data_IF_442641960775
#
_entry.id   IF_442641960775
#
_cell.length_a   1.000
_cell.length_b   1.000
_cell.length_c   1.000
_cell.angle_alpha   90.00
_cell.angle_beta   90.00
_cell.angle_gamma   90.00
#
_symmetry.space_group_name_H-M   'P 1'
#
loop_
_entity.id
_entity.type
_entity.pdbx_description
1 polymer ?
#
# COMPACT_ATOMS: atom_id res chain seq x y z
N UNK A 1 29.09 79.69 -29.56
CA UNK A 1 29.60 79.19 -27.67
C UNK A 1 28.57 78.08 -27.53
N UNK A 2 28.52 77.20 -28.32
CA UNK A 2 29.45 75.82 -28.19
C UNK A 2 29.25 75.47 -26.61
N UNK A 3 28.36 74.72 -26.63
CA UNK A 3 28.53 72.97 -26.38
C UNK A 3 29.43 72.48 -25.66
N UNK A 4 30.34 73.46 -25.01
CA UNK A 4 31.32 72.95 -24.31
C UNK A 4 31.17 73.35 -22.70
N UNK A 5 29.92 74.05 -22.63
CA UNK A 5 29.32 73.80 -20.88
C UNK A 5 29.22 72.85 -20.57
N UNK A 6 27.44 72.15 -21.61
CA UNK A 6 27.25 70.54 -21.70
C UNK A 6 28.47 69.72 -21.33
N UNK A 7 28.98 69.65 -22.04
CA UNK A 7 29.75 68.71 -22.13
C UNK A 7 30.99 68.21 -20.73
N UNK A 8 30.99 69.67 -19.84
CA UNK A 8 31.81 69.30 -18.69
C UNK A 8 30.84 69.02 -17.56
N UNK A 9 29.27 69.35 -17.37
CA UNK A 9 28.11 68.75 -16.76
C UNK A 9 27.87 67.59 -16.76
N UNK A 10 28.20 67.02 -17.93
CA UNK A 10 27.78 65.76 -17.98
C UNK A 10 28.82 64.70 -17.67
N UNK A 11 29.76 64.92 -17.62
CA UNK A 11 30.93 64.69 -17.48
C UNK A 11 30.99 64.01 -15.72
N UNK A 12 30.79 64.73 -14.65
CA UNK A 12 31.11 65.04 -13.51
C UNK A 12 29.82 63.81 -13.13
N UNK A 13 28.58 63.81 -13.73
CA UNK A 13 27.46 62.56 -13.46
C UNK A 13 27.45 61.41 -13.94
N UNK A 14 28.36 61.09 -14.33
CA UNK A 14 28.64 59.73 -14.95
C UNK A 14 29.67 58.80 -14.12
N UNK A 15 30.79 59.34 -12.86
CA UNK A 15 31.57 58.56 -12.49
C UNK A 15 30.76 58.46 -10.81
N UNK A 16 29.72 58.73 -10.36
CA UNK A 16 28.95 58.41 -9.18
C UNK A 16 27.88 57.82 -9.08
N UNK A 17 27.63 57.34 -10.52
CA UNK A 17 26.38 55.91 -10.64
C UNK A 17 26.86 54.67 -10.98
N UNK A 18 28.24 54.52 -10.04
CA UNK A 18 28.67 53.06 -10.17
C UNK A 18 28.61 51.92 -9.02
N UNK A 19 28.14 52.86 -7.86
CA UNK A 19 27.91 51.60 -6.97
C UNK A 19 25.98 52.06 -5.96
N UNK A 20 25.09 51.50 -6.61
CA UNK A 20 24.17 51.10 -6.16
C UNK A 20 23.83 49.22 -6.45
N UNK A 21 24.89 48.95 -5.71
CA UNK A 21 24.59 47.02 -5.02
C UNK A 21 23.45 46.75 -5.59
N UNK A 22 23.50 45.31 -6.48
CA UNK A 22 22.82 44.63 -7.02
C UNK A 22 22.09 44.07 -5.26
N UNK A 23 20.97 44.22 -4.98
CA UNK A 23 20.19 43.98 -3.71
C UNK A 23 19.41 42.58 -4.21
N UNK A 24 20.12 41.75 -3.99
CA UNK A 24 19.46 40.27 -4.09
C UNK A 24 18.54 40.23 -2.74
N UNK A 25 17.16 40.12 -3.30
CA UNK A 25 16.12 39.84 -2.31
C UNK A 25 16.51 38.46 -1.65
N UNK A 26 17.27 37.97 -0.71
CA UNK A 26 17.07 36.86 -0.20
C UNK A 26 15.47 36.41 0.05
N UNK A 27 14.72 36.34 -0.24
CA UNK A 27 13.55 35.43 0.09
C UNK A 27 13.52 34.56 1.37
N UNK A 28 13.32 35.16 2.32
CA UNK A 28 13.75 34.09 3.53
C UNK A 28 12.00 33.06 2.76
N UNK A 29 12.57 31.73 2.87
CA UNK A 29 11.11 31.07 2.73
C UNK A 29 10.96 31.06 3.94
N UNK A 30 10.02 31.36 4.42
CA UNK A 30 8.73 30.95 5.45
C UNK A 30 8.61 29.37 5.00
N UNK A 31 9.57 28.24 5.69
CA UNK A 31 8.67 27.00 5.96
C UNK A 31 7.51 27.19 6.25
N UNK A 32 6.85 27.86 5.45
CA UNK A 32 5.42 28.03 6.11
C UNK A 32 5.25 26.65 6.33
N UNK A 33 4.67 26.59 8.12
CA UNK A 33 3.96 25.55 8.73
C UNK A 33 2.52 25.74 8.12
N UNK A 34 2.50 24.51 6.87
CA UNK A 34 1.14 24.22 6.63
C UNK A 34 0.34 24.21 7.59
N UNK A 35 -0.54 24.73 7.54
CA UNK A 35 -1.76 24.76 8.82
C UNK A 35 -2.23 23.33 8.04
N UNK A 36 -2.41 22.18 9.25
CA UNK A 36 -2.95 20.86 8.90
C UNK A 36 -4.08 20.45 8.26
N UNK A 37 -4.57 20.34 7.20
CA UNK A 37 -5.55 20.80 6.42
C UNK A 37 -6.75 19.91 7.20
N UNK A 38 -7.85 19.59 7.14
CA UNK A 38 -8.95 19.26 7.61
C UNK A 38 -8.70 17.59 7.85
N UNK A 39 -9.24 17.22 9.24
CA UNK A 39 -9.48 15.78 9.22
C UNK A 39 -7.84 15.36 9.13
N UNK A 40 -6.71 16.05 9.89
CA UNK A 40 -5.68 15.92 9.98
C UNK A 40 -5.67 15.96 11.44
N UNK A 41 -4.84 14.73 12.24
CA UNK A 41 -4.67 14.52 13.64
C UNK A 41 -2.49 14.69 13.88
N UNK A 42 -2.52 15.60 14.87
CA UNK A 42 -1.30 15.48 15.24
C UNK A 42 -0.54 13.94 15.12
N UNK A 43 0.95 14.10 15.02
CA UNK A 43 1.35 12.83 15.41
C UNK A 43 1.82 12.93 16.88
N UNK A 44 1.84 12.07 17.32
CA UNK A 44 2.24 11.37 18.79
C UNK A 44 3.77 11.68 18.87
N UNK A 45 4.69 11.88 17.78
CA UNK A 45 5.98 11.09 18.33
C UNK A 45 6.42 12.03 16.62
N UNK A 46 7.44 13.12 17.14
CA UNK A 46 7.88 14.33 15.80
C UNK A 46 7.18 15.38 15.38
N UNK A 47 7.52 16.03 14.54
CA UNK A 47 6.95 17.19 13.73
C UNK A 47 5.72 16.18 12.70
N UNK A 48 4.81 17.13 12.25
CA UNK A 48 3.55 17.64 11.77
C UNK A 48 2.64 16.55 12.03
N UNK A 49 1.77 15.99 11.00
CA UNK A 49 0.09 15.32 11.14
C UNK A 49 -0.20 14.30 10.26
N UNK A 50 -1.06 13.48 10.66
CA UNK A 50 -1.43 12.55 9.82
C UNK A 50 -3.16 12.72 9.43
N UNK A 51 -3.17 11.81 8.56
CA UNK A 51 -5.13 11.79 8.34
C UNK A 51 -5.77 11.29 9.14
N UNK A 52 -6.90 12.07 9.85
CA UNK A 52 -7.21 10.98 11.15
C UNK A 52 -7.96 9.97 10.13
N UNK A 53 -8.12 8.65 10.81
CA UNK A 53 -8.70 7.23 10.62
C UNK A 53 -9.45 7.16 9.49
N UNK A 54 -9.77 6.62 8.27
CA UNK A 54 -10.89 6.86 7.58
C UNK A 54 -10.89 8.23 6.21
N UNK A 55 -9.94 8.98 6.83
CA UNK A 55 -9.61 10.04 5.51
C UNK A 55 -8.45 9.69 4.86
N UNK A 56 -7.89 10.09 3.61
CA UNK A 56 -6.90 9.85 2.81
C UNK A 56 -7.11 11.68 2.06
N UNK A 57 -5.40 11.67 1.76
CA UNK A 57 -4.96 12.59 0.78
C UNK A 57 -5.54 12.73 -0.23
N UNK A 58 -5.86 13.70 -0.99
CA UNK A 58 -6.36 13.43 -2.64
C UNK A 58 -5.61 15.10 -3.06
N UNK A 59 -4.83 15.31 -3.62
CA UNK A 59 -4.54 16.22 -3.93
C UNK A 59 -4.13 17.27 -2.72
N UNK A 60 -4.66 18.39 -2.47
CA UNK A 60 -4.45 19.30 -1.18
C UNK A 60 -5.81 19.51 -0.60
N UNK A 61 -6.31 18.12 -0.01
CA UNK A 61 -7.61 18.15 0.31
C UNK A 61 -7.60 16.72 1.47
N UNK A 62 -8.54 16.87 2.01
CA UNK A 62 -8.61 15.23 2.98
C UNK A 62 -9.73 15.03 2.96
N UNK A 63 -10.45 13.66 2.19
CA UNK A 63 -11.32 12.99 1.52
C UNK A 63 -11.88 12.04 2.48
N UNK A 64 -13.17 11.55 2.68
CA UNK A 64 -13.28 10.52 3.21
C UNK A 64 -13.28 8.85 2.23
N UNK A 65 -12.45 8.02 3.21
CA UNK A 65 -12.32 6.53 2.82
C UNK A 65 -13.24 5.84 2.15
N UNK A 66 -14.42 5.82 0.90
CA UNK A 66 -15.13 5.20 0.52
C UNK A 66 -15.09 3.95 1.09
N UNK A 67 -15.76 2.90 1.80
CA UNK A 67 -14.93 1.70 2.12
C UNK A 67 -16.73 1.10 1.99
N UNK A 68 -16.38 0.61 0.48
CA UNK A 68 -17.58 -0.20 0.10
C UNK A 68 -18.18 -1.25 1.09
N UNK A 69 -19.46 -2.41 0.90
CA UNK A 69 -20.25 -2.95 1.40
C UNK A 69 -18.97 -4.25 1.42
N UNK A 70 -18.82 -4.86 2.29
CA UNK A 70 -17.94 -6.10 2.53
C UNK A 70 -16.44 -5.64 2.48
N UNK A 71 -16.18 -4.42 2.95
CA UNK A 71 -14.73 -4.53 3.19
C UNK A 71 -15.12 -3.56 4.67
N UNK A 72 -13.40 -3.77 4.96
CA UNK A 72 -13.37 -2.48 6.68
C UNK A 72 -12.13 -1.95 6.57
N UNK A 73 -12.27 -0.97 6.98
CA UNK A 73 -11.13 0.21 7.41
C UNK A 73 -9.92 -0.47 7.91
N UNK A 74 -8.60 -0.41 6.59
CA UNK A 74 -7.50 -0.92 6.75
C UNK A 74 -6.92 0.03 8.30
N UNK A 75 -5.77 -0.97 8.94
CA UNK A 75 -5.12 -0.20 10.31
C UNK A 75 -4.37 1.00 9.95
N UNK A 76 -3.95 1.42 9.02
CA UNK A 76 -3.64 3.08 8.93
C UNK A 76 -5.05 3.54 8.56
N UNK A 77 -6.17 3.70 8.05
CA UNK A 77 -7.28 4.20 8.22
C UNK A 77 -7.14 4.94 6.67
N UNK A 78 -6.00 4.91 5.64
CA UNK A 78 -6.64 5.74 4.53
C UNK A 78 -6.17 4.93 3.63
N UNK A 79 -7.09 3.37 3.87
CA UNK A 79 -6.98 2.39 2.75
C UNK A 79 -8.46 1.48 3.66
N UNK A 80 -8.87 0.44 2.52
CA UNK A 80 -9.94 -0.44 2.81
C UNK A 80 -9.08 -1.94 2.55
N UNK A 81 -9.44 -3.06 3.11
CA UNK A 81 -9.61 -4.41 2.86
C UNK A 81 -10.21 -5.02 2.75
N UNK A 82 -10.66 -6.09 1.90
CA UNK A 82 -11.95 -7.27 1.59
C UNK A 82 -12.20 -7.87 3.20
N UNK A 83 -13.25 -7.80 4.00
CA UNK A 83 -13.76 -9.19 4.70
C UNK A 83 -13.23 -9.86 4.76
N UNK A 84 -13.17 -10.87 5.47
CA UNK A 84 -12.94 -12.03 5.34
C UNK A 84 -13.95 -12.85 4.80
N UNK A 85 -13.33 -13.67 3.96
CA UNK A 85 -14.55 -14.58 2.78
C UNK A 85 -14.79 -13.71 1.68
N UNK A 86 -13.84 -12.42 1.14
CA UNK A 86 -14.42 -12.08 -0.07
C UNK A 86 -13.21 -11.51 -0.80
N UNK A 87 -12.70 -11.33 -2.23
CA UNK A 87 -12.17 -11.13 -3.00
C UNK A 87 -12.11 -10.12 -3.59
N UNK A 88 -11.08 -9.13 -3.90
CA UNK A 88 -11.49 -7.75 -5.08
C UNK A 88 -11.21 -8.57 -6.37
N UNK A 89 -12.65 -8.24 -6.88
CA UNK A 89 -12.34 -8.10 -9.06
C UNK A 89 -12.36 -6.98 -9.32
N UNK A 90 -12.19 -6.82 -10.44
CA UNK A 90 -12.34 -5.29 -11.06
C UNK A 90 -13.24 -4.44 -10.72
N UNK A 91 -14.30 -4.92 -10.45
CA UNK A 91 -15.46 -3.66 -10.52
C UNK A 91 -15.98 -4.10 -8.90
N UNK A 92 -15.56 -5.24 -7.93
CA UNK A 92 -16.93 -5.17 -6.75
C UNK A 92 -16.01 -6.46 -5.77
N UNK A 93 -15.89 -6.57 -4.51
CA UNK A 93 -15.85 -7.94 -3.63
C UNK A 93 -16.69 -8.70 -3.66
N UNK A 94 -15.89 -9.83 -3.66
CA UNK A 94 -17.07 -11.31 -4.51
C UNK A 94 -16.77 -12.08 -2.98
N UNK A 95 -18.22 -12.56 -2.49
CA UNK A 95 -17.64 -13.88 -1.29
C UNK A 95 -17.09 -15.08 -2.75
N UNK A 96 -16.11 -15.41 -1.37
CA UNK A 96 -15.42 -16.35 -2.18
C UNK A 96 -16.19 -18.13 -1.55
N UNK A 97 -16.20 -18.51 -3.09
CA UNK A 97 -16.66 -19.92 -2.91
C UNK A 97 -16.42 -20.75 -2.45
N UNK A 98 -16.90 -21.45 -1.76
CA UNK A 98 -15.81 -22.57 -0.79
C UNK A 98 -16.74 -23.97 -1.31
N UNK A 99 -15.86 -24.79 -1.98
CA UNK A 99 -16.32 -26.02 -2.20
C UNK A 99 -16.31 -27.30 -1.06
N UNK A 100 -16.97 -27.93 -1.50
CA UNK A 100 -17.64 -29.04 -0.32
C UNK A 100 -15.74 -29.38 -0.23
N UNK A 101 -15.73 -29.63 1.55
CA UNK A 101 -14.35 -30.36 2.35
C UNK A 101 -13.11 -29.32 2.32
N UNK A 102 -13.77 -27.26 2.29
CA UNK A 102 -13.29 -26.84 1.87
C UNK A 102 -13.02 -25.85 3.53
N UNK A 103 -12.03 -24.63 3.71
CA UNK A 103 -12.20 -23.62 4.67
C UNK A 103 -11.64 -22.56 4.10
N UNK A 104 -11.83 -21.64 4.73
CA UNK A 104 -10.84 -20.41 4.60
C UNK A 104 -9.80 -19.68 5.04
N UNK A 105 -8.72 -19.67 4.19
CA UNK A 105 -7.24 -19.56 5.34
C UNK A 105 -7.33 -18.85 5.85
N UNK A 106 -6.15 -18.30 6.64
CA UNK A 106 -5.75 -17.88 8.08
C UNK A 106 -5.78 -15.90 7.55
N UNK A 107 -5.32 -15.98 6.53
CA UNK A 107 -6.01 -14.02 5.93
C UNK A 107 -7.16 -14.14 5.19
N UNK A 108 -8.14 -15.15 5.35
CA UNK A 108 -9.44 -14.90 4.73
C UNK A 108 -9.70 -15.01 3.08
N UNK A 109 -8.45 -14.44 2.54
CA UNK A 109 -8.86 -13.98 0.81
C UNK A 109 -8.38 -15.49 0.27
N UNK A 110 -8.01 -16.66 0.46
CA UNK A 110 -8.30 -18.02 -0.62
C UNK A 110 -9.18 -18.92 0.48
N UNK A 111 -9.31 -19.81 0.02
CA UNK A 111 -10.06 -20.95 0.68
C UNK A 111 -8.68 -22.59 0.66
N UNK A 112 -8.75 -23.16 1.43
CA UNK A 112 -7.96 -24.88 1.78
C UNK A 112 -8.58 -25.57 2.07
N UNK A 113 -8.09 -26.73 1.18
CA UNK A 113 -8.94 -28.13 1.48
C UNK A 113 -8.70 -28.69 3.08
N UNK A 114 -9.70 -29.02 3.48
CA UNK A 114 -10.06 -30.47 4.89
C UNK A 114 -8.64 -31.18 4.65
N UNK A 115 -8.74 -31.84 5.79
CA UNK A 115 -7.32 -33.02 6.36
C UNK A 115 -7.99 -34.10 5.26
N UNK A 116 -7.20 -34.45 4.12
CA UNK A 116 -7.78 -35.89 4.05
C UNK A 116 -8.10 -35.67 2.08
N UNK A 117 -7.83 -34.01 1.79
CA UNK A 117 -8.29 -33.90 0.43
C UNK A 117 -7.14 -32.81 0.07
N UNK A 118 -7.01 -32.86 -1.38
CA UNK A 118 -6.38 -32.70 -1.97
C UNK A 118 -6.96 -30.86 -3.22
N UNK A 119 -6.28 -30.44 -3.04
CA UNK A 119 -6.52 -28.37 -3.79
C UNK A 119 -6.66 -29.08 -5.37
N UNK A 120 -7.77 -29.28 -6.11
CA UNK A 120 -7.73 -29.37 -7.61
C UNK A 120 -8.05 -27.64 -7.69
N UNK A 121 -8.64 -27.63 -9.19
CA UNK A 121 -8.92 -26.39 -9.97
C UNK A 121 -9.92 -25.67 -9.13
N UNK A 122 -11.04 -26.29 -8.74
CA UNK A 122 -12.48 -25.93 -8.20
C UNK A 122 -12.67 -26.86 -7.33
N UNK A 123 -12.17 -27.23 -6.42
CA UNK A 123 -12.82 -28.47 -5.68
C UNK A 123 -11.66 -28.89 -4.61
N UNK A 124 -12.37 -29.76 -3.89
CA UNK A 124 -11.13 -30.27 -2.87
C UNK A 124 -11.55 -32.40 -3.11
N UNK A 125 -10.38 -32.70 -3.80
CA UNK A 125 -11.30 -34.24 -4.20
C UNK A 125 -10.21 -34.83 -2.84
N UNK A 126 -10.44 -36.29 -2.26
CA UNK A 126 -10.71 -36.86 -1.49
C UNK A 126 -9.25 -37.38 -1.53
N UNK A 127 -8.29 -37.59 -1.03
CA UNK A 127 -6.86 -38.13 -1.20
C UNK A 127 -6.96 -39.93 -0.75
N UNK A 128 -6.90 -40.60 -1.74
CA UNK A 128 -6.58 -42.05 -1.61
C UNK A 128 -5.38 -42.43 -0.93
N UNK A 129 -4.82 -43.09 -0.33
CA UNK A 129 -4.15 -43.88 0.24
C UNK A 129 -3.53 -45.00 -0.67
N UNK A 130 -2.18 -45.23 -0.77
CA UNK A 130 -2.09 -46.14 -1.32
C UNK A 130 -1.32 -47.13 -0.20
N UNK A 131 -1.25 -48.01 -0.12
CA UNK A 131 -0.83 -49.09 0.57
C UNK A 131 0.24 -48.87 1.35
N UNK A 132 0.58 -48.58 2.33
CA UNK A 132 2.00 -48.21 3.43
C UNK A 132 2.14 -46.84 3.46
N UNK A 133 1.12 -46.11 3.58
CA UNK A 133 1.19 -44.36 3.09
C UNK A 133 0.08 -44.17 4.25
N UNK A 134 0.72 -42.66 5.10
CA UNK A 134 -0.41 -41.84 5.92
C UNK A 134 -0.78 -40.45 5.27
N UNK A 135 -1.20 -39.46 5.88
CA UNK A 135 -1.64 -38.38 5.56
C UNK A 135 -0.41 -37.52 6.01
N UNK A 136 0.22 -36.69 5.57
CA UNK A 136 1.10 -35.82 5.76
C UNK A 136 0.42 -35.18 6.98
N UNK A 137 1.50 -34.40 7.59
CA UNK A 137 1.23 -32.75 8.49
C UNK A 137 0.23 -31.80 8.39
N UNK A 138 0.14 -31.73 7.02
CA UNK A 138 -0.37 -30.45 6.56
C UNK A 138 -2.21 -31.11 6.37
N UNK A 139 -2.14 -32.75 6.44
CA UNK A 139 -3.16 -32.91 5.66
C UNK A 139 -3.48 -32.78 4.53
N UNK A 140 -2.93 -32.13 3.84
CA UNK A 140 -3.44 -32.12 2.31
C UNK A 140 -2.48 -32.96 1.08
N UNK A 141 -1.51 -34.05 1.59
CA UNK A 141 -0.98 -34.42 1.00
C UNK A 141 -0.70 -36.00 1.19
N UNK A 142 0.15 -37.24 0.84
CA UNK A 142 0.34 -38.20 1.84
C UNK A 142 1.76 -38.54 1.77
N UNK A 143 2.47 -39.40 2.80
CA UNK A 143 3.60 -39.73 2.66
C UNK A 143 3.84 -41.11 3.08
N UNK A 144 4.71 -41.95 2.49
CA UNK A 144 5.33 -43.55 2.74
C UNK A 144 5.29 -43.27 4.46
N UNK A 145 4.70 -44.43 5.22
CA UNK A 145 5.31 -45.00 6.32
C UNK A 145 6.49 -45.58 6.22
N UNK A 146 7.41 -45.55 7.41
CA UNK A 146 8.96 -45.93 7.23
C UNK A 146 8.92 -47.61 7.87
N UNK A 147 9.79 -48.01 6.86
CA UNK A 147 10.86 -48.14 5.85
C UNK A 147 10.87 -47.13 4.50
N UNK A 148 9.05 -47.16 4.14
CA UNK A 148 8.92 -47.19 2.75
C UNK A 148 9.36 -45.59 1.51
N UNK A 149 9.52 -45.33 0.45
CA UNK A 149 9.63 -44.60 -0.19
C UNK A 149 8.81 -44.32 -1.41
N UNK A 150 8.08 -43.51 -1.96
CA UNK A 150 7.41 -42.89 -2.83
C UNK A 150 7.98 -42.68 -3.96
N UNK A 151 7.80 -43.78 -4.97
CA UNK A 151 7.76 -43.29 -6.43
C UNK A 151 7.03 -43.62 -7.11
N UNK A 152 6.38 -42.33 -7.36
CA UNK A 152 5.00 -41.57 -7.91
C UNK A 152 3.78 -41.98 -7.06
N UNK A 153 2.53 -42.74 -7.73
CA UNK A 153 1.59 -42.99 -6.61
C UNK A 153 1.34 -44.39 -5.68
N UNK A 154 2.77 -44.85 -5.20
CA UNK A 154 2.42 -46.20 -4.40
C UNK A 154 3.97 -45.38 -3.36
N UNK A 155 3.99 -46.68 -2.45
CA UNK A 155 4.99 -46.95 -1.51
C UNK A 155 5.75 -48.54 -1.53
N UNK A 156 6.66 -48.25 -1.99
CA UNK A 156 8.00 -49.57 -2.64
C UNK A 156 8.68 -49.26 -1.16
N UNK A 157 8.93 -50.51 -0.14
CA UNK A 157 10.30 -50.54 0.05
C UNK A 157 11.45 -50.49 -0.27
#
# INVERSE_FOLDING_TARGET
MLRFRFTLQLLCQLVLSSCLIAVATAQAQTAGTASPPANSIDRQFGSGWDYARGYKRVANTSDLVAVPKDAYLGRQGTNWLCERGYQKTADQLLAIQLPANSYLNDNGDDWLCGRGHEKQEQSCAYIILPENAHLNSSGSSWDCNNPYRRPGNRCIR
#
